data_IF_613595864024
#
_entry.id   IF_613595864024
#
_cell.length_a   1.000
_cell.length_b   1.000
_cell.length_c   1.000
_cell.angle_alpha   90.00
_cell.angle_beta   90.00
_cell.angle_gamma   90.00
#
_symmetry.space_group_name_H-M   'P 1'
#
loop_
_entity.id
_entity.type
_entity.pdbx_description
1 polymer ?
#
# COMPACT_ATOMS: atom_id res chain seq x y z
N UNK A 1 4.76 1.00 -7.14
CA UNK A 1 4.17 0.50 -7.83
C UNK A 1 2.58 0.56 -6.54
N UNK A 2 1.76 1.47 -6.60
CA UNK A 2 0.84 1.35 -6.10
C UNK A 2 -0.29 0.42 -5.67
N UNK A 3 -0.48 -0.40 -4.61
CA UNK A 3 -1.28 -1.25 -4.26
C UNK A 3 -2.44 -1.48 -3.21
N UNK A 4 -3.86 -1.18 -4.37
CA UNK A 4 -4.75 -0.73 -3.29
C UNK A 4 -5.20 -2.12 -2.64
N UNK A 5 -5.54 -2.08 -1.45
CA UNK A 5 -6.04 -3.70 -0.48
C UNK A 5 -7.36 -3.35 -0.08
N UNK A 6 -8.31 -3.84 -0.49
CA UNK A 6 -9.45 -4.62 0.33
C UNK A 6 -9.43 -5.18 1.33
N UNK A 7 -9.41 -4.86 2.56
CA UNK A 7 -9.89 -5.80 3.38
C UNK A 7 -10.96 -6.06 4.25
N UNK A 8 -11.73 -7.33 4.59
CA UNK A 8 -12.78 -7.49 4.84
C UNK A 8 -12.68 -8.55 5.93
N UNK A 9 -12.95 -8.10 7.27
CA UNK A 9 -14.63 -8.42 7.92
C UNK A 9 -14.67 -7.14 8.41
N UNK A 10 -16.22 -6.96 8.94
CA UNK A 10 -16.49 -5.84 9.84
C UNK A 10 -15.79 -5.78 11.09
N UNK A 11 -15.28 -4.33 11.59
CA UNK A 11 -14.13 -4.30 12.86
C UNK A 11 -13.44 -5.60 13.03
N UNK A 12 -12.53 -5.32 11.61
CA UNK A 12 -11.24 -6.36 11.95
C UNK A 12 -10.67 -6.14 13.33
N UNK A 13 -10.13 -7.11 13.85
CA UNK A 13 -9.58 -7.01 15.12
C UNK A 13 -7.94 -5.65 14.90
N UNK A 14 -8.03 -5.24 16.18
CA UNK A 14 -7.02 -4.31 16.85
C UNK A 14 -5.43 -4.68 16.53
N UNK A 15 -4.25 -4.67 15.31
CA UNK A 15 -3.81 -5.01 14.92
C UNK A 15 -3.25 -5.50 13.44
N UNK A 16 -5.23 -5.39 12.92
CA UNK A 16 -4.91 -6.23 11.29
C UNK A 16 -3.75 -5.01 10.65
N UNK A 17 -3.99 -3.85 10.50
CA UNK A 17 -3.04 -3.05 9.93
C UNK A 17 -1.35 -3.17 10.03
N UNK A 18 -1.21 -3.72 11.42
CA UNK A 18 0.49 -3.80 11.50
C UNK A 18 0.52 -4.99 10.98
N UNK A 19 -0.13 -6.39 10.52
CA UNK A 19 0.46 -7.64 10.34
C UNK A 19 -0.09 -7.58 8.41
N UNK A 20 -1.06 -6.66 8.59
CA UNK A 20 -0.41 -6.59 6.67
C UNK A 20 0.65 -5.39 6.36
N UNK A 21 1.11 -4.43 7.44
CA UNK A 21 2.90 -3.64 7.06
C UNK A 21 3.61 -4.38 7.51
N UNK A 22 3.49 -5.69 8.77
CA UNK A 22 4.63 -6.43 8.66
C UNK A 22 4.51 -7.43 7.44
N UNK A 23 3.75 -8.26 6.66
CA UNK A 23 3.66 -8.77 5.60
C UNK A 23 4.51 -8.28 4.27
N UNK A 24 3.90 -6.85 3.95
CA UNK A 24 4.58 -6.13 2.93
C UNK A 24 6.45 -5.46 3.25
N UNK A 25 6.65 -5.57 4.76
CA UNK A 25 7.83 -5.50 4.77
C UNK A 25 8.79 -6.96 4.76
N UNK A 26 8.27 -7.51 5.15
CA UNK A 26 8.74 -9.06 4.81
C UNK A 26 9.78 -9.02 3.55
N UNK A 27 8.44 -8.48 2.21
CA UNK A 27 9.33 -8.53 0.74
C UNK A 27 10.18 -7.56 0.50
N UNK A 28 10.76 -6.59 1.35
CA UNK A 28 11.63 -5.36 1.37
C UNK A 28 11.23 -4.61 0.63
N UNK A 29 9.77 -4.25 0.43
CA UNK A 29 9.06 -3.30 -0.50
C UNK A 29 9.15 -1.77 0.70
N UNK A 30 9.24 -0.64 0.03
CA UNK A 30 9.11 0.53 0.91
C UNK A 30 7.55 1.15 0.83
N UNK A 31 7.24 1.61 1.71
CA UNK A 31 5.80 2.07 2.07
C UNK A 31 5.97 3.32 2.21
N UNK A 32 5.24 4.37 0.81
CA UNK A 32 5.54 5.75 0.72
C UNK A 32 4.10 6.63 1.64
N UNK A 33 2.85 5.63 1.23
CA UNK A 33 1.47 5.93 1.50
C UNK A 33 0.56 4.90 2.07
N UNK A 34 0.38 5.58 3.10
CA UNK A 34 -1.04 4.88 3.92
C UNK A 34 -2.16 5.65 3.83
N UNK A 35 -3.53 4.89 3.02
CA UNK A 35 -4.76 5.91 3.53
C UNK A 35 -5.48 4.41 4.08
N UNK A 36 -6.50 4.64 5.11
CA UNK A 36 -7.07 3.86 5.29
C UNK A 36 -8.73 4.98 5.50
N UNK A 37 -9.29 3.55 4.89
CA UNK A 37 -10.76 4.50 4.81
C UNK A 37 -11.98 3.55 5.37
N UNK A 38 -12.68 4.08 5.91
CA UNK A 38 -13.86 3.43 6.95
C UNK A 38 -15.63 3.53 6.33
N UNK A 39 -14.96 4.89 5.87
CA UNK A 39 -16.26 5.27 5.23
C UNK A 39 -17.00 5.36 3.98
N UNK A 40 -16.06 4.93 3.11
CA UNK A 40 -15.94 4.58 1.48
C UNK A 40 -17.34 3.98 1.44
N UNK A 41 -18.00 4.99 0.63
CA UNK A 41 -19.78 4.53 -0.23
C UNK A 41 -19.68 3.18 -0.60
N UNK A 42 -17.98 2.54 -1.46
CA UNK A 42 -18.37 1.22 -1.75
C UNK A 42 -17.95 0.10 -1.23
N UNK A 43 -17.74 0.28 0.40
CA UNK A 43 -17.55 -0.51 1.45
C UNK A 43 -18.62 -0.73 1.86
N UNK A 44 -18.83 -2.29 2.52
CA UNK A 44 -19.95 -2.97 3.34
C UNK A 44 -19.43 -2.10 4.79
N UNK A 45 -20.73 -2.06 5.70
CA UNK A 45 -20.64 -1.52 6.72
C UNK A 45 -19.36 -2.56 7.69
N UNK A 46 -18.56 -1.55 8.29
CA UNK A 46 -18.02 -2.34 9.29
C UNK A 46 -16.24 -2.81 8.99
N UNK A 47 -16.22 -2.55 7.16
CA UNK A 47 -14.79 -2.89 6.42
C UNK A 47 -14.19 -1.72 6.01
N UNK A 48 -12.94 -1.68 5.99
CA UNK A 48 -11.65 -0.87 5.34
C UNK A 48 -11.13 -1.24 4.56
N UNK A 49 -11.23 0.04 3.77
CA UNK A 49 -10.32 -0.36 2.44
C UNK A 49 -8.67 0.17 3.26
N UNK A 50 -7.61 -0.44 2.64
CA UNK A 50 -6.20 0.26 2.89
C UNK A 50 -5.92 0.18 1.63
N UNK A 51 -5.49 1.70 1.26
CA UNK A 51 -4.44 1.96 0.25
C UNK A 51 -2.65 2.28 0.53
N UNK A 52 -2.08 1.39 -0.13
CA UNK A 52 -0.78 1.41 0.29
C UNK A 52 0.14 1.91 -1.39
N UNK A 53 0.75 2.99 -1.00
CA UNK A 53 1.58 3.17 -2.17
C UNK A 53 2.92 2.34 -1.81
N UNK A 54 3.65 1.88 -2.80
CA UNK A 54 5.03 0.91 -2.62
C UNK A 54 5.76 1.25 -3.74
N UNK A 55 7.11 1.61 -2.32
CA UNK A 55 8.09 1.39 -3.81
C UNK A 55 8.77 0.41 -3.59
N UNK A 56 9.22 -0.52 -4.87
CA UNK A 56 9.82 -1.42 -5.52
C UNK A 56 11.27 -1.49 -6.36
N UNK A 57 11.75 -2.28 -5.99
CA UNK A 57 13.17 -2.06 -7.30
C UNK A 57 13.33 -2.30 -8.74
N UNK A 58 12.23 -3.76 -8.38
CA UNK A 58 12.06 -3.96 -10.02
C UNK A 58 10.44 -4.97 -9.70
N UNK A 59 10.16 -5.18 -11.27
CA UNK A 59 8.97 -5.65 -10.89
C UNK A 59 8.78 -7.49 -10.44
N UNK A 60 10.16 -7.79 -10.44
CA UNK A 60 9.63 -9.39 -9.66
C UNK A 60 9.37 -9.06 -8.38
N UNK A 61 9.69 -7.88 -7.63
CA UNK A 61 9.64 -7.70 -5.80
C UNK A 61 8.25 -6.89 -6.06
N UNK A 62 8.06 -6.20 -6.78
CA UNK A 62 6.17 -6.18 -6.87
C UNK A 62 5.36 -7.42 -7.29
N UNK A 63 5.37 -8.23 -7.83
CA UNK A 63 4.95 -9.55 -8.10
C UNK A 63 5.11 -10.41 -6.90
N UNK A 64 5.87 -10.10 -5.77
CA UNK A 64 6.56 -10.89 -5.05
C UNK A 64 5.30 -10.88 -3.62
N UNK A 65 5.16 -8.99 -3.68
CA UNK A 65 4.74 -8.41 -2.69
C UNK A 65 3.09 -9.03 -2.92
N UNK A 66 2.37 -8.81 -4.52
CA UNK A 66 1.25 -8.77 -4.34
C UNK A 66 0.98 -10.69 -4.22
N UNK A 67 1.81 -11.99 -4.40
CA UNK A 67 1.65 -12.59 -4.19
C UNK A 67 1.42 -13.27 -2.46
N UNK A 68 2.49 -12.61 -1.94
CA UNK A 68 2.55 -12.76 -0.03
C UNK A 68 0.86 -12.10 0.37
N UNK A 69 0.59 -11.01 -0.03
CA UNK A 69 -0.53 -10.45 0.25
C UNK A 69 -1.69 -11.20 -0.10
N UNK A 70 -1.91 -11.82 -1.30
CA UNK A 70 -3.03 -13.00 -1.81
C UNK A 70 -2.69 -14.00 -0.85
N UNK A 71 -1.39 -14.73 -0.88
CA UNK A 71 -1.61 -15.96 0.07
C UNK A 71 -2.08 -15.67 1.69
N UNK A 72 -1.37 -14.27 2.26
CA UNK A 72 -2.00 -14.04 3.54
C UNK A 72 -3.61 -14.06 3.55
N UNK A 73 -4.22 -13.63 2.79
CA UNK A 73 -5.56 -13.52 2.51
C UNK A 73 -5.77 -12.00 1.91
N UNK A 74 -5.47 -11.11 1.63
CA UNK A 74 -5.70 -9.90 1.67
C UNK A 74 -6.47 -9.68 -0.07
N UNK A 75 -7.49 -9.08 -0.50
CA UNK A 75 -8.28 -8.86 -1.31
C UNK A 75 -7.23 -7.75 -1.56
N UNK A 76 -6.13 -8.03 -2.74
CA UNK A 76 -5.42 -6.71 -3.36
C UNK A 76 -5.47 -6.86 -4.70
N UNK A 77 -6.17 -5.47 -5.04
CA UNK A 77 -6.51 -4.53 -6.34
C UNK A 77 -5.26 -3.47 -6.79
N UNK A 78 -3.93 -4.24 -7.84
CA UNK A 78 -2.72 -3.23 -8.25
C UNK A 78 -3.68 -2.41 -8.97
N UNK A 79 -3.09 -0.89 -8.71
CA UNK A 79 -3.52 0.30 -9.33
C UNK A 79 -2.20 0.32 -9.88
N UNK A 80 -2.42 0.96 -11.24
CA UNK A 80 -1.46 1.29 -12.16
C UNK A 80 -1.30 3.30 -11.82
N UNK A 81 -0.58 3.31 -10.42
CA UNK A 81 -0.60 4.77 -10.89
C UNK A 81 0.85 5.54 -11.07
N UNK A 82 0.60 6.28 -12.19
CA UNK A 82 1.47 6.94 -12.91
C UNK A 82 2.73 7.71 -12.18
N UNK A 83 4.13 6.82 -12.59
CA UNK A 83 5.04 7.25 -11.71
C UNK A 83 4.94 8.70 -11.10
N UNK A 84 4.72 8.43 -10.05
CA UNK A 84 5.39 10.14 -9.05
C UNK A 84 6.32 10.78 -9.56
N UNK A 85 6.05 11.66 -10.41
CA UNK A 85 6.80 13.04 -10.73
C UNK A 85 7.94 13.25 -9.40
N UNK A 86 8.29 12.86 -9.16
CA UNK A 86 9.63 13.30 -8.17
C UNK A 86 9.32 14.85 -7.69
N UNK A 87 8.73 15.21 -6.35
CA UNK A 87 8.25 16.24 -6.40
C UNK A 87 9.89 16.44 -5.53
N UNK A 88 10.99 16.61 -6.40
CA UNK A 88 12.60 17.01 -5.90
C UNK A 88 12.21 17.94 -4.97
N UNK A 89 13.12 18.13 -3.76
CA UNK A 89 13.16 19.21 -3.12
C UNK A 89 14.05 20.36 -4.06
N UNK A 90 14.05 21.64 -4.60
CA UNK A 90 14.87 22.33 -4.97
C UNK A 90 16.06 22.28 -3.69
N UNK A 91 16.64 21.40 -4.19
CA UNK A 91 18.28 21.80 -3.80
C UNK A 91 18.86 22.89 -3.74
N UNK A 92 18.66 23.72 -2.78
CA UNK A 92 19.53 24.33 -2.22
C UNK A 92 20.52 24.75 -2.88
N UNK A 93 21.41 25.22 -4.34
CA UNK A 93 22.78 25.15 -4.29
C UNK A 93 22.88 26.56 -4.92
N UNK A 94 23.70 27.54 -3.52
CA UNK A 94 24.01 28.76 -3.85
C UNK A 94 23.98 28.98 -5.63
N UNK A 95 24.22 30.55 -5.58
CA UNK A 95 24.43 31.56 -6.77
C UNK A 95 24.40 32.83 -5.99
N UNK A 96 25.79 33.20 -5.94
CA UNK A 96 26.68 34.59 -5.34
C UNK A 96 26.56 35.05 -3.92
#
# INVERSE_FOLDING_TARGET
MGASSTCAPPEGPPGALADLLSTVAGTGANVYTIRHDRESPTLPPGQASVELELEVRDPEQGERVLAVLKAAGYGVEPTLAPPLRGTGRPSAGEGT
#
